data_IF_006279684702
#
_entry.id   IF_006279684702
#
_cell.length_a   1.000
_cell.length_b   1.000
_cell.length_c   1.000
_cell.angle_alpha   90.00
_cell.angle_beta   90.00
_cell.angle_gamma   90.00
#
_symmetry.space_group_name_H-M   'P 1'
#
loop_
_entity.id
_entity.type
_entity.pdbx_description
1 polymer ?
#
# COMPACT_ATOMS: atom_id res chain seq x y z
N UNK A 1 -9.02 12.61 23.51
CA UNK A 1 -8.52 11.84 22.92
C UNK A 1 -7.82 11.49 21.66
N UNK A 2 -6.86 12.82 21.64
CA UNK A 2 -6.42 12.85 19.89
C UNK A 2 -5.02 12.09 19.46
N UNK A 3 -5.81 11.46 18.43
CA UNK A 3 -4.63 10.20 17.67
C UNK A 3 -3.61 10.93 17.53
N UNK A 4 -2.44 10.77 17.71
CA UNK A 4 -0.96 11.52 17.88
C UNK A 4 -0.42 10.46 16.24
N UNK A 5 -1.27 10.59 15.20
CA UNK A 5 -0.81 9.51 14.09
C UNK A 5 -0.62 10.64 13.06
N UNK A 6 -0.45 11.95 12.91
CA UNK A 6 -0.38 12.77 11.66
C UNK A 6 1.32 13.35 11.30
N UNK A 7 1.98 12.22 11.85
CA UNK A 7 3.25 12.51 11.28
C UNK A 7 3.69 12.25 9.85
N UNK A 8 3.17 11.85 8.56
CA UNK A 8 4.06 11.93 7.93
C UNK A 8 3.68 12.98 6.87
N UNK A 9 5.09 13.66 6.15
CA UNK A 9 5.33 14.35 5.58
C UNK A 9 4.82 14.71 4.27
N UNK A 10 3.93 15.98 4.46
CA UNK A 10 2.94 16.36 3.54
C UNK A 10 3.76 16.71 1.96
N UNK A 11 5.00 16.44 1.82
CA UNK A 11 5.68 16.70 0.71
C UNK A 11 5.32 15.25 -0.08
N UNK A 12 5.03 14.70 0.62
CA UNK A 12 4.94 12.88 0.19
C UNK A 12 3.71 12.47 -1.01
N UNK A 13 2.46 12.91 -0.28
CA UNK A 13 1.32 12.99 -0.65
C UNK A 13 0.64 13.40 -2.03
N UNK A 14 1.11 14.74 -2.52
CA UNK A 14 0.87 15.58 -3.13
C UNK A 14 1.68 15.84 -4.31
N UNK A 15 1.78 15.44 -5.50
CA UNK A 15 2.31 16.02 -6.59
C UNK A 15 2.68 14.96 -7.65
N UNK A 16 1.91 14.48 -8.63
CA UNK A 16 2.19 14.12 -9.82
C UNK A 16 2.54 15.14 -10.55
N UNK A 17 4.08 15.81 -10.62
CA UNK A 17 4.94 16.52 -11.08
C UNK A 17 5.71 15.70 -12.30
N UNK A 18 4.89 16.17 -13.89
CA UNK A 18 5.77 15.41 -14.51
C UNK A 18 7.45 15.61 -14.70
N UNK A 19 8.33 14.33 -14.12
CA UNK A 19 9.09 14.49 -14.04
C UNK A 19 9.81 13.96 -15.23
N UNK A 20 10.06 14.71 -16.18
CA UNK A 20 10.94 14.25 -17.42
C UNK A 20 12.24 13.62 -17.50
N UNK A 21 12.55 12.96 -16.12
CA UNK A 21 14.16 12.43 -15.90
C UNK A 21 13.71 10.73 -15.44
N UNK A 22 14.87 9.84 -15.49
CA UNK A 22 13.83 8.62 -15.16
C UNK A 22 13.66 8.81 -13.82
N UNK A 23 12.50 7.80 -13.67
CA UNK A 23 12.06 7.77 -11.79
C UNK A 23 12.83 7.28 -10.69
N UNK A 24 13.63 7.08 -10.26
CA UNK A 24 14.12 6.82 -9.17
C UNK A 24 13.34 6.67 -7.97
N UNK A 25 13.06 5.50 -7.54
CA UNK A 25 12.46 5.37 -6.51
C UNK A 25 13.23 4.74 -5.49
N UNK A 26 13.27 5.86 -4.46
CA UNK A 26 14.39 6.00 -3.14
C UNK A 26 14.12 5.07 -2.50
N UNK A 27 14.94 4.13 -2.10
CA UNK A 27 14.62 3.57 -0.50
C UNK A 27 14.29 4.52 0.56
N UNK A 28 14.92 5.87 0.54
CA UNK A 28 14.41 6.39 1.71
C UNK A 28 13.04 6.81 1.51
N UNK A 29 11.90 7.31 0.63
CA UNK A 29 11.46 7.41 0.51
C UNK A 29 9.66 6.30 0.57
N UNK A 30 10.33 4.93 -0.03
CA UNK A 30 9.48 3.86 0.57
C UNK A 30 9.48 3.57 2.10
N UNK A 31 11.09 3.96 2.68
CA UNK A 31 11.30 3.71 4.53
C UNK A 31 10.24 4.48 5.07
N UNK A 32 10.18 5.90 4.67
CA UNK A 32 8.97 6.94 5.68
C UNK A 32 7.48 6.57 5.26
N UNK A 33 7.38 6.17 3.41
CA UNK A 33 5.66 5.77 3.44
C UNK A 33 5.66 4.15 4.12
N UNK A 34 6.69 3.76 4.40
CA UNK A 34 6.35 2.59 5.75
C UNK A 34 6.21 2.57 6.72
N UNK A 35 6.71 3.48 7.23
CA UNK A 35 6.80 4.22 8.63
C UNK A 35 5.19 4.61 8.97
N UNK A 36 4.80 5.98 7.99
CA UNK A 36 3.60 6.07 8.01
C UNK A 36 2.42 5.22 7.67
N UNK A 37 2.71 4.11 7.78
CA UNK A 37 1.58 3.06 7.67
C UNK A 37 0.27 3.32 9.34
N UNK A 38 -0.91 2.87 8.66
CA UNK A 38 -1.96 3.48 9.92
C UNK A 38 -2.04 1.49 10.54
N UNK A 39 -1.35 1.56 11.22
CA UNK A 39 -1.14 0.27 12.29
C UNK A 39 -2.84 -0.34 12.72
N UNK A 40 -3.90 0.76 12.45
CA UNK A 40 -4.95 0.47 13.13
C UNK A 40 -6.15 -0.28 11.81
N UNK A 41 -5.48 -0.15 10.81
CA UNK A 41 -6.34 -1.05 9.62
C UNK A 41 -5.97 -3.08 9.76
N UNK A 42 -6.94 -2.71 8.99
CA UNK A 42 -7.42 -4.49 8.47
C UNK A 42 -5.79 -5.30 7.74
N UNK A 43 -5.54 -6.43 8.00
CA UNK A 43 -4.28 -6.54 7.48
C UNK A 43 -4.65 -7.29 6.07
N UNK A 44 -4.11 -7.39 4.98
CA UNK A 44 -4.43 -7.63 4.15
C UNK A 44 -4.77 -9.07 3.48
N UNK A 45 -5.25 -9.68 1.99
CA UNK A 45 -5.49 -10.95 2.03
C UNK A 45 -3.76 -12.20 1.96
N UNK A 46 -2.47 -11.25 2.05
CA UNK A 46 -1.20 -11.65 2.54
C UNK A 46 -1.42 -12.26 4.23
N UNK A 47 -2.43 -11.47 4.97
CA UNK A 47 -2.75 -11.96 6.28
C UNK A 47 -1.47 -11.24 7.25
N UNK A 48 -0.65 -10.06 6.11
CA UNK A 48 0.58 -8.98 6.75
C UNK A 48 -0.37 -7.91 7.27
N UNK A 49 -0.02 -7.63 8.74
CA UNK A 49 -0.75 -6.49 9.10
C UNK A 49 -0.29 -5.47 9.42
N UNK A 50 -0.45 -4.22 9.28
CA UNK A 50 0.33 -2.98 8.38
C UNK A 50 1.33 -2.91 9.74
N UNK A 51 1.08 -2.90 11.14
CA UNK A 51 2.11 -3.14 12.13
C UNK A 51 3.48 -3.74 11.58
N UNK A 52 3.54 -4.45 10.78
CA UNK A 52 4.32 -5.76 10.54
C UNK A 52 5.33 -5.06 9.69
N UNK A 53 4.57 -4.40 8.63
CA UNK A 53 5.41 -3.89 7.81
C UNK A 53 5.69 -1.99 8.10
N UNK A 54 4.99 -1.55 9.26
CA UNK A 54 6.06 -0.48 9.82
C UNK A 54 7.03 -0.41 10.86
N UNK A 55 6.96 -1.77 11.47
CA UNK A 55 8.11 -2.41 12.48
C UNK A 55 9.31 -2.87 11.57
N UNK A 56 8.95 -3.71 10.25
CA UNK A 56 9.91 -3.88 9.51
C UNK A 56 10.26 -2.84 8.42
N UNK A 57 10.26 -1.53 8.24
CA UNK A 57 10.45 -0.59 7.23
C UNK A 57 12.11 -0.55 6.84
N UNK A 58 12.83 -0.90 8.09
CA UNK A 58 13.77 -0.40 7.55
C UNK A 58 14.36 -1.87 6.57
N UNK A 59 13.96 -2.88 6.76
CA UNK A 59 14.07 -3.94 6.25
C UNK A 59 13.80 -4.11 5.28
N UNK A 60 12.77 -3.85 4.40
CA UNK A 60 11.52 -3.61 3.86
C UNK A 60 11.79 -2.69 2.49
N UNK A 61 12.22 -1.62 2.99
CA UNK A 61 12.68 -0.64 1.86
C UNK A 61 13.45 -0.51 1.16
N UNK A 62 14.49 -1.44 0.90
CA UNK A 62 15.35 -2.00 0.05
C UNK A 62 15.14 -3.24 -1.01
N UNK A 63 14.46 -3.84 -0.63
CA UNK A 63 13.60 -4.57 -1.69
C UNK A 63 12.61 -4.52 -2.46
N UNK A 64 11.92 -3.48 -1.83
CA UNK A 64 10.70 -2.59 -2.41
C UNK A 64 10.58 -2.00 -3.62
N UNK A 65 12.27 -0.88 -3.16
CA UNK A 65 12.36 0.08 -3.96
C UNK A 65 12.92 -0.18 -5.30
N UNK A 66 13.68 -1.69 -5.18
CA UNK A 66 13.92 -2.34 -6.43
C UNK A 66 12.98 -2.93 -6.93
N UNK A 67 11.96 -3.75 -6.86
CA UNK A 67 10.95 -4.10 -6.90
C UNK A 67 10.19 -3.32 -7.80
N UNK A 68 9.91 -2.18 -6.79
CA UNK A 68 9.38 -0.75 -7.25
C UNK A 68 9.61 -0.02 -8.57
N UNK A 69 10.83 0.09 -8.86
CA UNK A 69 12.08 0.63 -9.85
C UNK A 69 11.88 -0.44 -11.46
N UNK A 70 12.19 -1.81 -11.04
CA UNK A 70 12.18 -2.79 -11.77
C UNK A 70 11.04 -2.52 -12.44
N UNK A 71 9.44 -2.98 -11.73
CA UNK A 71 7.90 -2.70 -12.56
C UNK A 71 8.13 -1.62 -13.15
N UNK A 72 8.12 -0.44 -12.93
CA UNK A 72 7.89 0.81 -13.39
C UNK A 72 8.84 0.90 -14.78
N UNK A 73 9.76 0.79 -14.59
CA UNK A 73 10.74 0.62 -16.06
C UNK A 73 10.08 -0.84 -16.98
N UNK A 74 9.47 -1.75 -16.53
CA UNK A 74 9.57 -2.95 -17.28
C UNK A 74 7.22 -2.83 -17.87
N UNK A 75 6.97 -2.46 -17.17
CA UNK A 75 6.01 -2.41 -16.59
C UNK A 75 4.89 -3.78 -16.35
N UNK A 76 5.87 -4.32 -15.82
CA UNK A 76 5.56 -5.77 -15.21
C UNK A 76 5.60 -5.77 -13.65
N UNK A 77 4.56 -6.03 -12.80
CA UNK A 77 4.87 -6.75 -11.65
C UNK A 77 4.52 -8.05 -10.87
N UNK A 78 5.34 -8.31 -10.02
CA UNK A 78 5.44 -9.49 -9.45
C UNK A 78 4.28 -10.80 -9.77
N UNK A 79 4.69 -11.91 -9.77
CA UNK A 79 2.72 -12.69 -10.40
C UNK A 79 1.90 -12.72 -9.46
N UNK A 80 2.64 -12.64 -7.70
CA UNK A 80 1.80 -12.86 -6.95
C UNK A 80 1.14 -11.28 -6.55
N UNK A 81 1.33 -10.54 -7.48
CA UNK A 81 0.51 -8.95 -7.18
C UNK A 81 -0.39 -9.39 -8.29
N UNK A 82 -0.48 -10.04 -9.34
CA UNK A 82 -1.75 -9.84 -10.59
C UNK A 82 -2.60 -10.10 -9.97
N UNK A 83 -2.82 -11.35 -9.04
CA UNK A 83 -4.22 -12.15 -8.57
C UNK A 83 -4.58 -11.26 -7.29
N UNK A 84 -5.72 -10.92 -7.83
CA UNK A 84 -6.73 -10.05 -6.78
C UNK A 84 -7.75 -11.52 -6.12
N UNK A 85 -7.40 -11.37 -4.85
CA UNK A 85 -8.54 -12.06 -4.04
C UNK A 85 -10.12 -11.60 -3.99
N UNK A 86 -10.63 -11.84 -4.61
CA UNK A 86 -11.99 -11.48 -4.71
C UNK A 86 -13.12 -11.91 -3.21
N UNK A 87 -13.59 -11.25 -2.28
CA UNK A 87 -14.36 -12.01 -1.41
C UNK A 87 -15.81 -11.00 -1.47
N UNK A 88 -16.69 -11.46 -1.35
CA UNK A 88 -18.02 -11.39 -1.56
C UNK A 88 -18.59 -10.33 -0.24
N UNK A 89 -18.29 -8.93 0.05
CA UNK A 89 -18.82 -8.29 1.00
C UNK A 89 -20.59 -8.02 1.07
N UNK A 90 -21.26 -9.12 2.14
CA UNK A 90 -22.16 -8.96 2.41
C UNK A 90 -22.86 -7.60 2.82
N UNK A 91 -23.57 -6.57 1.98
CA UNK A 91 -24.16 -5.38 2.53
C UNK A 91 -25.23 -5.51 2.94
N UNK A 92 -25.31 -6.01 4.70
CA UNK A 92 -26.85 -5.54 5.38
C UNK A 92 -27.92 -5.13 4.63
N UNK A 93 -28.72 -5.18 4.24
CA UNK A 93 -29.78 -4.45 3.16
C UNK A 93 -30.54 -4.82 1.96
N UNK A 94 -30.04 -6.00 1.44
CA UNK A 94 -30.85 -6.53 0.43
C UNK A 94 -31.64 -7.92 0.36
N UNK A 95 -32.71 -7.65 1.20
CA UNK A 95 -33.78 -9.01 1.23
C UNK A 95 -34.13 -8.39 -0.20
N UNK A 96 -33.98 -9.57 -1.12
CA UNK A 96 -34.46 -9.54 -2.32
C UNK A 96 -35.42 -10.73 -1.61
N UNK A 97 -36.40 -10.10 -1.19
CA UNK A 97 -37.70 -11.25 -1.13
C UNK A 97 -38.12 -12.04 -2.55
N UNK A 98 -37.92 -13.37 -2.58
CA UNK A 98 -38.28 -14.06 -3.63
C UNK A 98 -39.50 -14.84 -3.36
N UNK A 99 -40.66 -14.09 -4.01
CA UNK A 99 -42.06 -14.62 -4.21
C UNK A 99 -42.98 -14.38 -3.46
N UNK A 100 -43.90 -13.53 -3.43
CA UNK A 100 -45.34 -14.39 -3.78
C UNK A 100 -46.17 -13.86 -4.91
#
# INVERSE_FOLDING_TARGET
>A
MTCLQDNCPPELVDGVREQNGPLIIEEVAVRELLKCLDIHKSMGPDGIHPRVMRDLADELAKPLSIIYHQSWLTGEVPDDWKLANVTPIHKKGAEEDPGS
#
